data_IF_735869817425
#
_entry.id   IF_735869817425
#
_cell.length_a   1.000
_cell.length_b   1.000
_cell.length_c   1.000
_cell.angle_alpha   90.00
_cell.angle_beta   90.00
_cell.angle_gamma   90.00
#
_symmetry.space_group_name_H-M   'P 1'
#
loop_
_entity.id
_entity.type
_entity.pdbx_description
1 polymer ?
#
# COMPACT_ATOMS: atom_id res chain seq x y z
N UNK A 1 9.32 -3.79 30.56
CA UNK A 1 9.35 -3.87 29.57
C UNK A 1 10.32 -3.03 28.95
N UNK A 2 10.85 -4.07 28.23
CA UNK A 2 11.94 -3.35 27.14
C UNK A 2 11.28 -2.29 26.41
N UNK A 3 11.32 -1.20 26.13
CA UNK A 3 10.77 0.03 25.26
C UNK A 3 10.84 -0.49 23.87
N UNK A 4 10.10 -0.91 22.86
CA UNK A 4 10.54 -0.85 21.44
C UNK A 4 10.93 0.75 20.83
N UNK A 5 11.94 1.27 20.73
CA UNK A 5 11.60 2.79 20.21
C UNK A 5 12.50 2.65 19.05
N UNK A 6 12.11 3.51 18.21
CA UNK A 6 12.49 3.50 17.12
C UNK A 6 13.08 4.93 16.73
N UNK A 7 14.48 5.11 16.39
CA UNK A 7 15.53 6.44 16.29
C UNK A 7 14.64 6.85 14.66
N UNK A 8 14.99 8.33 15.34
CA UNK A 8 14.32 9.28 13.94
C UNK A 8 15.34 8.50 12.50
N UNK A 9 16.56 8.18 12.82
CA UNK A 9 17.13 7.61 11.29
C UNK A 9 16.69 6.45 10.96
N UNK A 10 16.17 6.06 12.10
CA UNK A 10 15.47 4.62 11.31
C UNK A 10 14.07 4.96 10.76
N UNK A 11 12.97 5.44 11.46
CA UNK A 11 11.68 6.34 11.05
C UNK A 11 12.05 6.61 10.32
N UNK A 12 13.06 7.49 9.48
CA UNK A 12 13.24 8.22 8.10
C UNK A 12 13.46 7.31 7.08
N UNK A 13 14.17 5.71 7.45
CA UNK A 13 13.99 5.03 6.17
C UNK A 13 12.69 4.18 6.28
N UNK A 14 12.08 4.00 6.81
CA UNK A 14 10.77 3.44 6.71
C UNK A 14 9.73 4.29 5.78
N UNK A 15 10.05 5.61 5.90
CA UNK A 15 9.18 6.70 5.42
C UNK A 15 9.15 6.93 4.08
N UNK A 16 10.61 6.82 3.97
CA UNK A 16 11.24 7.12 2.42
C UNK A 16 10.87 5.88 1.74
N UNK A 17 11.08 4.49 2.46
CA UNK A 17 10.42 3.16 1.78
C UNK A 17 9.30 3.39 1.08
N UNK A 18 8.27 3.52 2.42
CA UNK A 18 6.94 3.74 2.12
C UNK A 18 6.20 4.97 1.07
N UNK A 19 7.23 5.75 0.79
CA UNK A 19 7.16 7.09 -0.06
C UNK A 19 7.23 6.35 -1.35
N UNK A 20 8.34 5.72 -1.95
CA UNK A 20 8.50 5.08 -2.92
C UNK A 20 7.72 4.16 -3.61
N UNK A 21 7.31 3.37 -2.13
CA UNK A 21 6.20 2.23 -2.72
C UNK A 21 4.85 3.00 -2.95
N UNK A 22 4.66 4.10 -2.27
CA UNK A 22 3.46 4.40 -2.84
C UNK A 22 3.52 5.19 -4.08
N UNK A 23 4.53 6.26 -4.28
CA UNK A 23 5.11 6.73 -5.87
C UNK A 23 5.29 5.59 -6.74
N UNK A 24 5.61 3.65 -6.60
CA UNK A 24 5.13 3.37 -7.35
C UNK A 24 3.73 2.82 -7.76
N UNK A 25 3.16 2.64 -6.78
CA UNK A 25 1.65 2.24 -6.92
C UNK A 25 0.97 3.24 -7.73
N UNK A 26 1.60 4.45 -7.79
CA UNK A 26 0.68 5.42 -8.24
C UNK A 26 0.65 5.04 -9.92
N UNK A 27 2.49 4.96 -10.67
CA UNK A 27 2.48 4.81 -11.68
C UNK A 27 2.18 3.20 -12.40
N UNK A 28 2.04 2.18 -11.52
CA UNK A 28 1.13 1.24 -11.87
C UNK A 28 -0.04 1.13 -12.02
N UNK A 29 -0.84 2.07 -11.06
CA UNK A 29 -2.28 2.36 -11.25
C UNK A 29 -2.07 3.12 -12.36
N UNK A 30 -2.09 4.10 -13.06
CA UNK A 30 -1.83 4.68 -13.95
C UNK A 30 -1.64 4.27 -15.19
N UNK A 31 -0.77 2.84 -15.18
CA UNK A 31 -0.84 2.55 -16.37
C UNK A 31 -2.01 1.21 -17.04
N UNK A 32 -2.58 0.79 -15.75
CA UNK A 32 -4.21 -0.08 -15.68
C UNK A 32 -4.81 0.77 -16.11
N UNK A 33 -5.19 2.38 -16.05
CA UNK A 33 -6.06 3.14 -16.49
C UNK A 33 -5.56 3.45 -18.05
N UNK A 34 -4.17 3.40 -18.09
CA UNK A 34 -3.82 4.02 -19.81
C UNK A 34 -3.60 2.62 -20.55
N UNK A 35 -3.60 1.32 -20.07
CA UNK A 35 -4.27 -0.02 -20.75
C UNK A 35 -5.57 -0.38 -21.10
N UNK A 36 -6.66 0.60 -20.31
CA UNK A 36 -7.73 0.46 -20.53
C UNK A 36 -8.20 -0.82 -19.53
N UNK A 37 -7.54 -1.31 -18.55
CA UNK A 37 -7.50 -2.44 -18.10
C UNK A 37 -8.51 -2.18 -16.33
N UNK A 38 -8.67 -0.85 -16.05
CA UNK A 38 -9.70 -0.36 -14.81
C UNK A 38 -10.88 -1.40 -14.66
N UNK A 39 -11.04 -1.35 -15.54
CA UNK A 39 -12.22 -2.37 -15.20
C UNK A 39 -12.50 -3.97 -15.46
N UNK A 40 -11.37 -4.55 -15.70
CA UNK A 40 -10.86 -5.75 -15.54
C UNK A 40 -11.41 -6.75 -14.68
N UNK A 41 -11.40 -6.40 -13.37
CA UNK A 41 -12.02 -7.36 -12.31
C UNK A 41 -13.39 -6.99 -12.21
N UNK A 42 -14.39 -7.37 -12.13
CA UNK A 42 -16.03 -7.48 -12.35
C UNK A 42 -16.44 -7.58 -10.80
N UNK A 43 -15.84 -7.72 -10.00
CA UNK A 43 -16.40 -7.74 -8.32
C UNK A 43 -14.74 -7.39 -7.83
N UNK A 44 -14.93 -7.25 -5.96
CA UNK A 44 -14.17 -7.12 -5.24
C UNK A 44 -14.86 -7.92 -3.89
N UNK A 45 -14.00 -9.04 -2.71
CA UNK A 45 -12.70 -9.45 -2.84
C UNK A 45 -12.24 -9.95 -3.87
N UNK A 46 -13.33 -10.77 -4.61
CA UNK A 46 -12.98 -11.78 -5.57
C UNK A 46 -12.87 -10.62 -7.23
N UNK A 47 -12.22 -11.59 -8.07
CA UNK A 47 -11.73 -10.87 -9.36
C UNK A 47 -13.18 -11.06 -10.68
N UNK A 48 -13.69 -11.94 -10.97
CA UNK A 48 -14.38 -12.62 -11.63
C UNK A 48 -15.09 -14.17 -11.06
N UNK A 49 -16.27 -14.00 -11.21
CA UNK A 49 -17.11 -15.53 -11.48
C UNK A 49 -16.69 -16.03 -9.94
N UNK A 50 -16.73 -15.41 -9.04
CA UNK A 50 -16.38 -16.22 -7.90
C UNK A 50 -15.23 -16.61 -7.06
N UNK A 51 -14.43 -16.29 -8.21
CA UNK A 51 -12.75 -16.35 -8.12
C UNK A 51 -12.10 -15.74 -7.50
N UNK A 52 -11.58 -15.90 -6.64
CA UNK A 52 -10.42 -14.50 -6.39
C UNK A 52 -9.18 -14.02 -6.72
N UNK A 53 -8.32 -15.20 -7.86
CA UNK A 53 -7.30 -14.67 -8.86
C UNK A 53 -7.89 -14.93 -10.55
N UNK A 54 -7.54 -13.70 -11.20
CA UNK A 54 -7.92 -13.74 -12.74
C UNK A 54 -8.00 -14.63 -12.95
N UNK A 55 -8.78 -14.93 -14.20
CA UNK A 55 -8.39 -15.80 -15.30
C UNK A 55 -7.14 -15.44 -16.03
N UNK A 56 -6.43 -16.60 -16.51
CA UNK A 56 -5.15 -16.05 -17.06
C UNK A 56 -5.00 -15.57 -18.80
N UNK A 57 -6.29 -15.96 -19.54
CA UNK A 57 -7.03 -16.20 -20.76
C UNK A 57 -7.37 -14.25 -20.63
N UNK A 58 -7.40 -13.80 -19.85
CA UNK A 58 -7.64 -12.01 -19.88
C UNK A 58 -6.86 -11.45 -19.16
N UNK A 59 -6.09 -10.77 -20.31
CA UNK A 59 -5.18 -9.91 -19.79
C UNK A 59 -5.56 -8.87 -19.24
N UNK A 60 -6.67 -8.39 -19.45
CA UNK A 60 -7.43 -6.74 -18.81
C UNK A 60 -7.36 -7.61 -17.31
N UNK A 61 -7.93 -8.58 -17.02
CA UNK A 61 -8.57 -8.88 -15.64
C UNK A 61 -7.16 -9.03 -14.97
N UNK A 62 -6.34 -9.76 -15.54
CA UNK A 62 -4.95 -9.92 -14.88
C UNK A 62 -4.29 -8.58 -14.80
N UNK A 63 -4.18 -8.04 -15.49
CA UNK A 63 -3.36 -6.49 -15.18
C UNK A 63 -3.97 -5.89 -14.07
N UNK A 64 -5.49 -5.74 -13.98
CA UNK A 64 -6.04 -5.16 -12.94
C UNK A 64 -5.75 -5.94 -11.56
N UNK A 65 -5.77 -7.04 -11.49
CA UNK A 65 -5.83 -7.95 -10.16
C UNK A 65 -4.05 -8.23 -9.37
N UNK A 66 -3.03 -8.14 -10.47
CA UNK A 66 -1.56 -7.68 -10.23
C UNK A 66 -2.11 -6.36 -9.77
N UNK A 67 -2.42 -5.29 -10.00
CA UNK A 67 -1.97 -3.96 -9.48
C UNK A 67 -3.12 -4.00 -8.26
N UNK A 68 -4.31 -4.68 -7.97
CA UNK A 68 -4.50 -4.76 -6.60
C UNK A 68 -3.65 -5.89 -5.69
N UNK A 69 -3.65 -6.38 -5.84
CA UNK A 69 -2.24 -7.41 -5.39
C UNK A 69 -0.69 -6.62 -4.64
N UNK A 70 -0.70 -5.90 -5.63
CA UNK A 70 0.80 -4.33 -4.71
C UNK A 70 0.11 -3.49 -4.22
N UNK A 71 -1.32 -2.78 -4.32
CA UNK A 71 -2.11 -1.88 -3.56
C UNK A 71 -1.74 -2.62 -1.84
N UNK A 72 -2.41 -3.95 -1.92
CA UNK A 72 -2.79 -4.97 -0.68
C UNK A 72 -1.57 -4.90 0.17
N UNK A 73 0.23 -5.19 -0.58
CA UNK A 73 1.58 -4.75 0.22
C UNK A 73 1.84 -3.44 0.31
N UNK A 74 1.53 -2.81 -0.66
CA UNK A 74 2.01 -0.92 -0.53
C UNK A 74 0.92 -0.44 1.54
N UNK A 75 -0.39 -1.14 1.27
CA UNK A 75 -1.31 -0.77 2.29
C UNK A 75 -0.37 -1.33 3.51
N UNK A 76 -0.53 -2.42 3.55
CA UNK A 76 0.85 -3.02 4.84
C UNK A 76 1.64 -2.57 5.14
N UNK A 77 2.59 -1.99 4.42
CA UNK A 77 3.87 -1.29 4.62
C UNK A 77 3.55 0.01 5.15
N UNK A 78 2.41 0.72 4.63
CA UNK A 78 2.07 1.84 5.50
C UNK A 78 1.18 1.62 6.46
N UNK A 79 0.53 0.76 6.85
CA UNK A 79 -0.21 0.30 8.01
C UNK A 79 1.37 0.20 8.92
N UNK A 80 2.17 -0.53 8.64
CA UNK A 80 3.30 -0.46 9.50
C UNK A 80 4.27 0.57 9.70
N UNK A 81 4.64 1.66 8.89
CA UNK A 81 4.86 3.14 9.41
C UNK A 81 4.29 3.79 10.06
N UNK A 82 2.87 3.83 10.01
CA UNK A 82 2.06 4.48 10.74
C UNK A 82 1.76 4.00 12.30
N UNK A 83 2.14 2.56 12.57
CA UNK A 83 2.36 1.79 13.59
C UNK A 83 3.61 2.06 14.17
N UNK A 84 4.83 2.29 13.33
CA UNK A 84 6.30 2.68 13.44
C UNK A 84 6.04 4.24 14.59
N UNK A 85 5.21 4.92 13.60
CA UNK A 85 4.98 6.28 14.38
C UNK A 85 4.73 6.44 15.80
N UNK A 86 3.96 5.09 16.34
CA UNK A 86 4.06 5.38 18.05
C UNK A 86 5.24 4.95 18.66
N UNK A 87 5.89 4.07 17.73
CA UNK A 87 7.16 3.82 18.49
C UNK A 87 8.75 4.63 18.58
N UNK A 88 8.24 5.55 17.74
CA UNK A 88 8.89 6.57 17.23
C UNK A 88 9.68 7.37 18.98
N UNK A 89 11.12 7.70 19.03
CA UNK A 89 11.54 8.40 19.71
C UNK A 89 12.22 9.39 19.64
N UNK A 90 12.21 10.87 20.00
CA UNK A 90 11.51 11.70 20.60
C UNK A 90 10.09 11.22 20.24
N UNK A 91 8.53 11.33 20.87
CA UNK A 91 7.62 11.57 20.60
C UNK A 91 6.69 12.84 20.02
N UNK A 92 6.63 12.83 18.49
CA UNK A 92 6.06 14.32 17.87
C UNK A 92 4.54 14.24 18.17
N UNK A 93 3.72 14.49 18.82
CA UNK A 93 2.15 14.26 19.26
C UNK A 93 1.42 15.05 17.49
N UNK A 94 2.01 15.79 17.91
CA UNK A 94 1.03 16.41 16.54
C UNK A 94 1.72 15.55 14.96
N UNK A 95 2.66 14.75 14.64
CA UNK A 95 2.93 14.62 13.69
C UNK A 95 2.18 13.21 13.90
N UNK A 96 2.29 12.49 14.73
CA UNK A 96 1.51 11.07 15.48
C UNK A 96 0.31 11.21 14.80
N UNK A 97 -0.30 12.48 15.44
CA UNK A 97 -1.79 12.56 14.95
C UNK A 97 -2.13 12.60 13.26
N UNK A 98 -1.69 13.57 13.05
CA UNK A 98 -1.62 13.53 11.53
C UNK A 98 -1.39 12.34 10.66
N UNK A 99 -0.52 11.25 11.18
CA UNK A 99 0.08 9.94 10.39
C UNK A 99 -1.22 8.72 10.61
N UNK A 100 -1.99 9.46 11.81
CA UNK A 100 -3.07 8.57 12.01
C UNK A 100 -4.78 9.21 11.23
N UNK A 101 -4.53 10.30 11.23
CA UNK A 101 -5.75 10.88 10.70
C UNK A 101 -5.62 11.03 8.93
N UNK A 102 -4.68 10.77 8.50
CA UNK A 102 -4.46 11.14 7.00
C UNK A 102 -4.51 9.85 6.17
N UNK A 103 -4.26 8.94 7.07
CA UNK A 103 -4.64 6.99 6.84
C UNK A 103 -5.53 6.98 6.77
#
# INVERSE_FOLDING_TARGET
MAGFSISPVQYQKITRISLLLLAFIIVTGAAVRLSGSGLGCSDWPTCENDQLVAEIDDVHAMVEFVNRVITGFVALAVIFAVLGSLFRTPKRKDLTYLSIGLV
#
